data_IF_326391626414
#
_entry.id   IF_326391626414
#
_cell.length_a   1.000
_cell.length_b   1.000
_cell.length_c   1.000
_cell.angle_alpha   90.00
_cell.angle_beta   90.00
_cell.angle_gamma   90.00
#
_symmetry.space_group_name_H-M   'P 1'
#
loop_
_entity.id
_entity.type
_entity.pdbx_description
1 polymer ?
#
# COMPACT_ATOMS: atom_id res chain seq x y z
N UNK A 1 -18.63 25.32 8.39
CA UNK A 1 -17.08 24.24 8.50
C UNK A 1 -17.67 22.89 8.93
N UNK A 2 -17.65 22.20 8.24
CA UNK A 2 -17.66 20.73 8.42
C UNK A 2 -16.69 19.58 8.45
N UNK A 3 -16.11 19.14 9.28
CA UNK A 3 -15.34 18.72 9.86
C UNK A 3 -15.16 16.77 10.07
N UNK A 4 -14.65 16.64 9.84
CA UNK A 4 -14.42 14.69 9.76
C UNK A 4 -13.58 14.48 10.14
N UNK A 5 -13.20 13.21 10.63
CA UNK A 5 -12.60 12.30 11.42
C UNK A 5 -12.21 11.10 10.51
N UNK A 6 -11.10 10.87 9.82
CA UNK A 6 -10.48 10.01 9.62
C UNK A 6 -9.84 8.74 10.86
N UNK A 7 -10.33 7.16 10.07
CA UNK A 7 -9.60 6.54 10.94
C UNK A 7 -8.82 5.05 10.40
N UNK A 8 -7.61 5.03 10.35
CA UNK A 8 -6.97 3.61 9.82
C UNK A 8 -6.01 2.63 10.51
N UNK A 9 -6.28 1.78 11.08
CA UNK A 9 -5.40 0.76 11.23
C UNK A 9 -5.29 -0.36 10.55
N UNK A 10 -5.14 -0.19 9.43
CA UNK A 10 -5.75 -1.38 8.13
C UNK A 10 -4.00 -2.21 8.15
N UNK A 11 -3.06 -1.72 8.40
CA UNK A 11 -1.66 -2.23 8.36
C UNK A 11 -0.50 -2.07 9.34
N UNK A 12 0.60 -1.78 9.14
CA UNK A 12 1.95 -1.18 9.68
C UNK A 12 1.77 -0.06 10.20
N UNK A 13 0.62 0.84 10.45
CA UNK A 13 0.07 2.44 10.50
C UNK A 13 -0.75 2.24 11.03
N UNK A 14 -1.04 3.04 12.55
CA UNK A 14 -2.47 3.46 13.02
C UNK A 14 -2.24 5.13 12.38
N UNK A 15 -3.07 5.47 12.19
CA UNK A 15 -3.30 6.80 11.48
C UNK A 15 -4.67 7.67 12.25
N UNK A 16 -4.54 8.69 12.51
CA UNK A 16 -6.02 9.19 12.26
C UNK A 16 -5.72 10.61 11.89
N UNK A 17 -6.76 11.07 11.13
CA UNK A 17 -6.77 12.74 10.84
C UNK A 17 -8.03 13.49 10.64
N UNK A 18 -8.14 14.84 11.40
CA UNK A 18 -8.90 15.58 10.66
C UNK A 18 -9.45 16.23 9.60
N UNK A 19 -9.93 16.34 8.94
CA UNK A 19 -10.80 17.14 7.24
C UNK A 19 -11.90 17.83 7.59
N UNK A 20 -11.48 19.39 7.25
CA UNK A 20 -12.39 20.27 6.91
C UNK A 20 -12.42 20.71 5.69
N UNK A 21 -13.59 20.02 5.72
CA UNK A 21 -14.39 20.82 3.80
C UNK A 21 -14.43 21.77 3.26
N UNK A 22 -13.28 23.15 3.89
CA UNK A 22 -12.83 24.50 3.66
C UNK A 22 -11.14 23.95 3.52
N UNK A 23 -10.74 23.95 4.52
CA UNK A 23 -9.02 24.26 4.56
C UNK A 23 -8.50 22.94 4.30
N UNK A 24 -9.36 21.57 4.34
CA UNK A 24 -8.81 20.23 3.73
C UNK A 24 -8.09 19.80 5.13
N UNK A 25 -7.01 19.03 4.86
CA UNK A 25 -6.32 18.33 6.70
C UNK A 25 -6.08 19.67 7.16
N UNK A 26 -6.80 19.32 8.08
CA UNK A 26 -6.68 20.37 9.66
C UNK A 26 -5.40 19.85 10.30
N UNK A 27 -5.38 18.31 10.85
CA UNK A 27 -4.50 17.64 11.30
C UNK A 27 -4.15 16.58 11.13
N UNK A 28 -2.94 15.73 11.05
CA UNK A 28 -2.60 14.13 10.56
C UNK A 28 -1.35 13.90 11.86
N UNK A 29 -2.46 12.83 12.36
CA UNK A 29 -1.24 12.10 13.48
C UNK A 29 -1.26 11.08 13.02
N UNK A 30 0.20 9.83 12.94
CA UNK A 30 0.53 8.58 12.41
C UNK A 30 1.82 7.90 13.36
N UNK A 31 1.53 6.94 13.63
CA UNK A 31 2.12 5.66 14.32
C UNK A 31 2.82 4.75 13.69
N UNK A 32 3.55 4.73 13.38
CA UNK A 32 4.74 3.30 12.79
C UNK A 32 4.45 1.85 13.88
N UNK A 33 4.01 0.87 13.76
CA UNK A 33 3.74 -0.36 14.41
C UNK A 33 5.73 -1.05 14.26
N UNK A 34 5.76 -1.29 15.41
CA UNK A 34 7.00 -1.62 16.21
C UNK A 34 7.19 -2.79 15.72
N UNK A 35 8.11 -3.73 14.38
CA UNK A 35 8.38 -4.99 13.91
C UNK A 35 9.94 -5.18 14.71
N UNK A 36 9.87 -6.22 15.06
CA UNK A 36 11.20 -6.77 16.01
C UNK A 36 12.27 -7.05 15.33
N UNK A 37 13.42 -6.89 15.67
CA UNK A 37 14.81 -6.85 14.59
C UNK A 37 14.72 -8.45 14.17
N UNK A 38 15.28 -8.71 12.68
CA UNK A 38 15.01 -10.50 12.88
C UNK A 38 13.69 -10.31 11.89
N UNK A 39 12.59 -9.95 12.23
CA UNK A 39 11.51 -9.94 11.86
C UNK A 39 10.50 -9.74 10.37
N UNK A 40 10.40 -10.09 9.79
CA UNK A 40 9.55 -9.88 8.13
C UNK A 40 8.44 -9.47 8.64
N UNK A 41 7.84 -9.17 9.38
CA UNK A 41 6.30 -8.33 9.88
C UNK A 41 5.96 -8.58 10.94
N UNK A 42 4.83 -8.80 10.97
CA UNK A 42 4.00 -8.86 12.44
C UNK A 42 3.13 -9.88 12.20
N UNK A 43 2.54 -10.18 13.04
CA UNK A 43 1.00 -11.46 13.43
C UNK A 43 -0.41 -10.24 13.62
N UNK A 44 -1.14 -10.71 13.33
CA UNK A 44 -2.32 -10.12 13.27
C UNK A 44 -2.82 -9.90 14.84
N UNK A 45 -2.86 -10.62 15.41
CA UNK A 45 -2.66 -10.29 16.99
C UNK A 45 -1.84 -9.33 17.70
N UNK A 46 -0.80 -9.37 17.04
CA UNK A 46 0.60 -7.81 17.49
C UNK A 46 0.05 -6.73 16.67
N UNK A 47 -0.19 -6.81 16.07
CA UNK A 47 -1.23 -5.41 15.17
C UNK A 47 -2.09 -5.02 15.72
N UNK A 48 -3.16 -5.99 15.93
CA UNK A 48 -4.33 -5.18 17.14
C UNK A 48 -3.67 -4.72 18.23
N UNK A 49 -3.02 -5.58 18.74
CA UNK A 49 -2.52 -5.05 20.35
C UNK A 49 -1.41 -3.70 20.26
N UNK A 50 -0.63 -3.28 18.99
CA UNK A 50 -0.32 -1.90 19.07
C UNK A 50 -1.15 -1.27 18.60
N UNK A 51 -2.08 -1.27 17.37
CA UNK A 51 -3.25 -0.48 17.22
C UNK A 51 -4.29 0.15 18.26
N UNK A 52 -4.35 -0.72 19.39
CA UNK A 52 -5.45 -0.54 21.00
C UNK A 52 -4.43 0.21 21.53
N UNK A 53 -3.46 0.11 21.61
CA UNK A 53 -2.45 1.38 22.53
C UNK A 53 -2.43 2.36 21.58
N UNK A 54 -2.03 2.22 20.45
CA UNK A 54 -1.60 3.54 19.43
C UNK A 54 -2.82 4.82 19.74
N UNK A 55 -4.14 3.94 19.35
CA UNK A 55 -5.09 4.92 19.11
C UNK A 55 -5.66 6.18 19.99
N UNK A 56 -5.40 5.53 21.36
CA UNK A 56 -5.95 6.56 22.44
C UNK A 56 -4.74 7.73 22.68
N UNK A 57 -3.51 7.58 22.18
CA UNK A 57 -2.31 8.70 22.31
C UNK A 57 -2.22 9.19 21.01
N UNK A 58 -2.60 9.13 19.73
CA UNK A 58 -3.15 9.36 18.79
C UNK A 58 -4.47 10.68 18.85
N UNK A 59 -5.44 10.14 19.39
CA UNK A 59 -6.34 11.10 19.59
C UNK A 59 -6.31 12.11 20.42
N UNK A 60 -5.46 11.58 21.76
CA UNK A 60 -4.89 13.18 22.53
C UNK A 60 -4.15 13.86 21.87
N UNK A 61 -3.71 13.73 21.16
CA UNK A 61 -2.73 14.76 20.10
C UNK A 61 -3.51 15.86 19.02
N UNK A 62 -4.64 15.57 18.57
CA UNK A 62 -5.45 16.01 17.62
C UNK A 62 -6.76 16.39 18.35
N UNK A 63 -7.03 15.74 19.60
CA UNK A 63 -7.84 16.22 20.69
C UNK A 63 -8.57 17.63 20.62
N UNK A 64 -7.59 19.19 20.87
CA UNK A 64 -8.29 19.89 20.82
C UNK A 64 -9.01 20.60 19.20
N UNK A 65 -8.66 19.86 17.70
CA UNK A 65 -9.48 19.62 17.05
C UNK A 65 -10.35 19.27 16.95
N UNK A 66 -11.16 18.31 17.33
CA UNK A 66 -12.07 17.11 17.70
C UNK A 66 -13.23 17.84 18.02
N UNK A 67 -13.84 19.22 17.31
CA UNK A 67 -14.74 20.26 17.58
C UNK A 67 -15.90 19.86 16.05
N UNK A 68 -16.93 20.35 15.95
CA UNK A 68 -18.14 20.48 15.01
C UNK A 68 -17.64 19.45 14.27
N UNK A 69 -17.59 18.03 14.60
CA UNK A 69 -17.59 16.89 13.92
C UNK A 69 -19.03 16.78 13.12
N UNK A 70 -18.60 15.86 11.97
CA UNK A 70 -20.20 16.11 10.89
C UNK A 70 -20.01 14.56 10.91
N UNK A 71 -18.96 13.81 11.08
CA UNK A 71 -19.18 12.34 10.48
C UNK A 71 -17.52 11.87 10.80
N UNK A 72 -18.19 10.74 10.80
CA UNK A 72 -16.64 9.93 10.81
C UNK A 72 -16.37 8.77 9.16
N UNK A 73 -15.13 8.53 8.90
CA UNK A 73 -14.43 7.52 8.15
C UNK A 73 -13.62 6.61 8.67
N UNK A 74 -13.80 5.66 8.26
CA UNK A 74 -13.11 4.27 9.07
C UNK A 74 -12.60 3.96 8.19
N UNK A 75 -11.19 3.12 7.70
CA UNK A 75 -11.06 1.89 6.80
C UNK A 75 -11.01 0.61 7.92
N UNK A 76 -12.29 0.08 7.21
CA UNK A 76 -13.22 -1.17 7.71
C UNK A 76 -12.52 -2.23 7.35
N UNK A 77 -12.54 -2.89 6.25
CA UNK A 77 -11.99 -4.04 5.56
C UNK A 77 -11.17 -3.51 4.75
N UNK A 78 -9.83 -4.56 4.05
CA UNK A 78 -9.38 -4.76 3.06
C UNK A 78 -9.97 -3.98 2.08
N UNK A 79 -10.73 -5.30 1.03
CA UNK A 79 -11.70 -5.12 -0.09
C UNK A 79 -13.10 -5.10 0.02
N UNK A 80 -13.66 -4.56 -0.70
CA UNK A 80 -15.31 -4.21 -0.60
C UNK A 80 -15.97 -6.41 -1.17
N UNK A 81 -15.85 -6.70 -0.61
CA UNK A 81 -15.72 -8.39 -0.95
C UNK A 81 -16.67 -8.56 0.79
N UNK A 82 -17.65 -9.94 0.79
CA UNK A 82 -17.63 -10.45 1.75
C UNK A 82 -16.84 -11.51 2.75
N UNK A 83 -16.19 -11.72 2.01
CA UNK A 83 -14.94 -12.80 2.36
C UNK A 83 -13.74 -11.56 2.97
N UNK A 84 -13.61 -10.46 3.08
CA UNK A 84 -12.57 -9.97 2.81
C UNK A 84 -12.41 -9.45 4.59
N UNK A 85 -11.47 -9.90 5.52
CA UNK A 85 -11.71 -9.90 6.37
C UNK A 85 -10.41 -10.02 7.48
N UNK A 86 -9.74 -8.71 7.79
CA UNK A 86 -8.43 -8.88 8.55
C UNK A 86 -8.48 -8.16 10.61
N UNK A 87 -8.24 -8.72 11.12
CA UNK A 87 -8.65 -8.19 12.41
C UNK A 87 -7.60 -7.00 13.15
N UNK A 88 -6.89 -6.81 12.20
CA UNK A 88 -6.31 -4.85 12.37
C UNK A 88 -7.39 -4.04 12.62
N UNK A 89 -7.90 -4.03 11.80
CA UNK A 89 -9.10 -3.25 10.89
C UNK A 89 -10.07 -3.09 12.07
N UNK A 90 -10.69 -3.83 12.63
CA UNK A 90 -11.87 -3.98 14.36
C UNK A 90 -11.26 -3.22 14.84
N UNK A 91 -9.62 -2.65 15.39
CA UNK A 91 -9.63 -1.66 15.88
C UNK A 91 -10.23 -0.30 15.83
N UNK A 92 -9.71 -0.07 14.34
CA UNK A 92 -10.44 1.21 13.96
C UNK A 92 -11.55 1.61 14.07
N UNK A 93 -12.69 0.47 13.10
CA UNK A 93 -13.70 0.08 13.28
C UNK A 93 -14.25 0.19 14.68
N UNK A 94 -14.14 -0.07 15.34
CA UNK A 94 -14.78 0.21 16.88
C UNK A 94 -14.45 1.06 17.39
N UNK A 95 -13.73 1.83 17.33
CA UNK A 95 -13.26 3.19 18.05
C UNK A 95 -14.18 4.08 17.28
N UNK A 96 -14.35 4.20 15.79
CA UNK A 96 -14.75 4.50 15.30
C UNK A 96 -16.75 4.41 15.14
N UNK A 97 -16.99 3.34 15.59
CA UNK A 97 -18.61 3.39 16.22
C UNK A 97 -19.12 4.38 17.22
N UNK A 98 -18.11 4.00 18.12
CA UNK A 98 -17.93 4.47 19.69
C UNK A 98 -18.21 5.58 19.32
N UNK A 99 -16.72 6.73 19.05
CA UNK A 99 -16.90 8.11 18.72
C UNK A 99 -18.58 8.47 17.60
N UNK A 100 -18.73 7.88 16.62
CA UNK A 100 -19.99 7.97 16.18
C UNK A 100 -21.57 7.96 17.01
N UNK A 101 -21.12 7.15 17.98
CA UNK A 101 -22.72 7.55 19.30
C UNK A 101 -22.00 8.52 19.89
N UNK A 102 -21.12 8.44 20.32
CA UNK A 102 -20.59 10.43 21.50
C UNK A 102 -20.65 11.46 20.37
N UNK A 103 -20.71 11.45 19.47
CA UNK A 103 -20.79 12.49 18.89
C UNK A 103 -22.43 12.59 17.82
N UNK A 104 -23.30 11.38 17.88
CA UNK A 104 -24.52 11.93 16.85
C UNK A 104 -23.87 12.00 15.72
N UNK A 105 -23.66 11.65 14.87
CA UNK A 105 -23.21 11.36 13.50
C UNK A 105 -22.77 10.47 12.92
N UNK A 106 -23.03 10.72 11.14
CA UNK A 106 -22.84 9.00 10.26
C UNK A 106 -21.60 9.03 10.52
N UNK A 107 -21.43 7.41 9.97
CA UNK A 107 -20.28 6.81 9.60
C UNK A 107 -20.36 6.30 8.76
N UNK A 108 -18.72 6.43 7.97
CA UNK A 108 -18.61 6.21 6.61
C UNK A 108 -17.83 5.14 6.78
N UNK A 109 -17.83 3.67 6.07
CA UNK A 109 -17.00 2.65 6.15
C UNK A 109 -16.33 2.25 4.91
N UNK A 110 -15.29 2.91 4.82
CA UNK A 110 -14.57 2.64 2.87
C UNK A 110 -13.33 1.12 3.47
N UNK A 111 -13.07 0.84 2.36
CA UNK A 111 -12.09 -0.22 2.20
C UNK A 111 -10.55 -0.01 2.29
N UNK A 112 -9.69 -0.33 2.47
CA UNK A 112 -7.86 -0.07 2.45
C UNK A 112 -8.06 0.50 1.17
N UNK A 113 -8.41 -0.51 -0.27
CA UNK A 113 -8.31 -0.22 -1.31
C UNK A 113 -8.55 1.52 -1.46
N UNK A 114 -10.08 1.27 -1.01
CA UNK A 114 -10.49 2.66 -1.62
C UNK A 114 -10.04 3.89 -1.12
N UNK A 115 -9.64 4.00 0.08
CA UNK A 115 -8.51 4.75 1.14
C UNK A 115 -7.33 5.32 -0.09
N UNK A 116 -6.86 3.99 -0.38
CA UNK A 116 -5.86 4.46 -1.36
C UNK A 116 -5.84 4.90 -2.71
N UNK A 117 -7.26 4.83 -3.60
CA UNK A 117 -7.41 5.43 -4.17
C UNK A 117 -8.02 6.98 -3.71
N UNK A 118 -8.67 7.42 -3.25
CA UNK A 118 -8.65 8.46 -2.41
C UNK A 118 -8.01 8.96 -1.81
N UNK A 119 -6.68 8.69 -1.56
CA UNK A 119 -5.21 9.41 -0.96
C UNK A 119 -4.95 10.07 -2.59
N UNK A 120 -5.01 8.60 -3.36
CA UNK A 120 -3.99 9.37 -4.31
C UNK A 120 -4.66 10.67 -5.01
N UNK A 121 -6.02 10.69 -5.31
CA UNK A 121 -6.77 11.94 -5.93
C UNK A 121 -6.55 13.07 -4.98
N UNK A 122 -5.93 12.89 -3.90
CA UNK A 122 -5.77 14.43 -3.32
C UNK A 122 -4.74 15.06 -4.29
N UNK A 123 -3.85 14.50 -4.72
CA UNK A 123 -2.86 15.26 -5.87
C UNK A 123 -3.01 15.18 -6.99
N UNK A 124 -4.64 14.60 -7.41
CA UNK A 124 -5.26 14.55 -8.84
C UNK A 124 -6.83 14.79 -8.64
N UNK A 125 -6.80 15.82 -7.88
CA UNK A 125 -8.42 16.34 -7.75
C UNK A 125 -9.43 16.27 -9.36
N UNK A 126 -8.80 16.65 -10.41
CA UNK A 126 -9.71 16.20 -12.02
C UNK A 126 -9.80 14.72 -12.04
N UNK A 127 -9.49 13.54 -10.92
CA UNK A 127 -9.97 12.36 -11.12
C UNK A 127 -11.05 12.51 -10.74
N UNK A 128 -11.22 13.19 -9.39
CA UNK A 128 -12.96 13.30 -8.98
C UNK A 128 -14.16 12.70 -9.98
N UNK A 129 -15.06 11.54 -9.64
CA UNK A 129 -16.11 11.18 -10.39
C UNK A 129 -15.65 10.87 -11.59
N UNK A 130 -14.50 10.79 -11.74
CA UNK A 130 -14.07 10.42 -13.00
C UNK A 130 -13.55 8.66 -12.66
N UNK A 131 -13.73 8.27 -14.16
CA UNK A 131 -13.38 7.04 -14.34
C UNK A 131 -11.63 6.31 -14.37
N UNK A 132 -10.77 5.84 -13.47
CA UNK A 132 -9.30 5.99 -14.05
C UNK A 132 -8.23 4.36 -13.74
N UNK A 133 -7.61 4.29 -13.65
CA UNK A 133 -6.80 3.20 -13.43
C UNK A 133 -5.73 2.75 -11.96
N UNK A 134 -5.41 2.04 -11.16
CA UNK A 134 -4.73 2.53 -9.90
C UNK A 134 -4.23 1.30 -10.25
N UNK A 135 -2.80 1.33 -10.28
CA UNK A 135 -1.81 0.58 -9.83
C UNK A 135 -0.77 0.67 -9.20
N UNK A 136 -1.25 -0.15 -7.68
CA UNK A 136 -0.90 -0.17 -6.27
C UNK A 136 0.07 -1.16 -5.96
N UNK A 137 1.45 -1.09 -5.45
CA UNK A 137 2.32 -1.66 -5.61
C UNK A 137 2.86 -1.64 -4.24
N UNK A 138 3.03 -2.24 -3.47
CA UNK A 138 3.50 -2.06 -1.92
C UNK A 138 4.21 -3.23 -1.40
N UNK A 139 4.31 -3.41 -0.10
CA UNK A 139 4.84 -4.80 0.76
C UNK A 139 4.07 -5.61 0.76
N UNK A 140 3.06 -5.17 0.90
CA UNK A 140 1.98 -6.61 1.00
C UNK A 140 0.47 -6.51 -0.32
N UNK A 141 0.83 -5.68 -1.10
CA UNK A 141 -0.16 -5.96 -1.99
C UNK A 141 0.60 -5.21 -3.54
N UNK A 142 0.00 -5.87 -4.56
CA UNK A 142 0.17 -5.72 -5.72
C UNK A 142 -1.47 -5.59 -6.88
N UNK A 143 -1.66 -4.70 -7.30
CA UNK A 143 -2.62 -4.92 -7.83
C UNK A 143 -2.59 -4.43 -8.99
N UNK A 144 -3.18 -4.21 -9.87
CA UNK A 144 -3.88 -3.01 -11.18
C UNK A 144 -5.40 -3.56 -11.03
N UNK A 145 -6.25 -1.80 -10.67
CA UNK A 145 -7.72 -1.78 -10.98
C UNK A 145 -7.58 -0.87 -11.49
N UNK A 146 -9.51 -1.41 -11.80
CA UNK A 146 -10.17 -0.11 -12.54
C UNK A 146 -11.40 0.31 -11.85
N UNK A 147 -10.95 2.01 -11.34
CA UNK A 147 -11.67 2.26 -10.87
C UNK A 147 -13.03 3.10 -11.24
N UNK A 148 -13.99 3.03 -10.55
CA UNK A 148 -15.25 3.93 -11.23
C UNK A 148 -16.57 4.17 -10.78
N UNK A 149 -16.97 4.69 -11.16
CA UNK A 149 -18.46 5.33 -10.09
C UNK A 149 -19.39 5.54 -10.20
N UNK A 150 -20.38 4.79 -9.56
CA UNK A 150 -21.79 4.82 -9.70
C UNK A 150 -22.44 5.41 -8.39
N UNK A 151 -23.60 6.08 -9.39
CA UNK A 151 -24.75 7.21 -7.90
C UNK A 151 -23.26 7.86 -6.55
N UNK A 152 -22.23 8.26 -7.15
CA UNK A 152 -20.88 8.58 -5.94
C UNK A 152 -20.42 7.76 -5.06
N UNK A 153 -20.53 6.67 -5.37
CA UNK A 153 -20.07 5.40 -4.82
C UNK A 153 -18.80 5.03 -5.94
N UNK A 154 -17.90 4.79 -5.46
CA UNK A 154 -16.45 4.15 -5.55
C UNK A 154 -16.80 2.58 -5.91
N UNK A 155 -16.21 2.22 -7.33
CA UNK A 155 -16.62 0.72 -7.51
C UNK A 155 -15.00 0.54 -8.22
N UNK A 156 -14.57 -0.62 -7.11
CA UNK A 156 -13.06 -1.00 -7.66
C UNK A 156 -13.13 -2.45 -8.21
N UNK A 157 -12.45 -2.70 -9.40
CA UNK A 157 -12.66 -3.98 -9.83
C UNK A 157 -11.63 -4.45 -9.98
N UNK A 158 -10.70 -5.52 -9.72
CA UNK A 158 -8.87 -6.23 -9.80
C UNK A 158 -8.98 -6.37 -11.54
N UNK A 159 -8.37 -5.92 -11.77
CA UNK A 159 -7.81 -6.53 -13.56
C UNK A 159 -6.75 -7.37 -13.28
N UNK A 160 -5.57 -7.21 -12.72
CA UNK A 160 -4.78 -8.04 -12.38
C UNK A 160 -4.07 -7.88 -10.50
N UNK A 161 -3.59 -9.28 -10.37
CA UNK A 161 -3.30 -8.96 -8.78
C UNK A 161 -2.08 -9.82 -8.73
N UNK A 162 -1.18 -9.87 -7.62
CA UNK A 162 0.17 -11.11 -7.11
C UNK A 162 -0.94 -12.43 -6.86
N UNK A 163 0.13 -13.13 -7.44
CA UNK A 163 -0.82 -14.71 -6.95
C UNK A 163 -0.29 -15.77 -6.12
N UNK A 164 1.22 -15.13 -5.85
CA UNK A 164 2.14 -15.23 -4.92
C UNK A 164 2.57 -14.35 -4.12
N UNK A 165 4.21 -14.19 -3.85
CA UNK A 165 4.69 -12.91 -3.36
C UNK A 165 4.74 -11.89 -4.40
N UNK A 166 4.44 -10.35 -3.81
CA UNK A 166 4.47 -8.97 -4.19
C UNK A 166 5.89 -8.61 -4.68
N UNK A 167 5.96 -7.41 -5.41
CA UNK A 167 7.26 -6.90 -5.66
C UNK A 167 7.52 -6.27 -4.55
N UNK A 168 7.22 -6.20 -3.53
CA UNK A 168 7.75 -5.46 -2.51
C UNK A 168 8.48 -6.67 -1.35
N UNK A 169 7.48 -7.70 -1.38
CA UNK A 169 8.22 -8.78 -0.77
C UNK A 169 9.37 -9.42 -1.20
N UNK A 170 9.37 -9.25 -2.33
CA UNK A 170 10.48 -9.87 -3.17
C UNK A 170 11.78 -8.91 -3.26
N UNK A 171 12.00 -7.34 -2.99
CA UNK A 171 12.48 -6.75 -2.67
C UNK A 171 13.21 -6.83 -1.33
N UNK A 172 12.11 -6.69 -0.18
CA UNK A 172 12.30 -6.92 0.97
C UNK A 172 13.05 -8.51 1.47
N UNK A 173 12.93 -9.78 1.06
CA UNK A 173 13.44 -10.75 1.27
C UNK A 173 14.71 -11.18 0.55
N UNK A 174 15.29 -10.45 -0.84
CA UNK A 174 16.04 -10.33 -1.36
C UNK A 174 16.73 -9.21 -0.78
N UNK A 175 16.50 -8.28 -0.10
CA UNK A 175 17.61 -7.42 0.50
C UNK A 175 17.84 -7.67 2.07
N UNK A 176 17.07 -8.21 2.40
CA UNK A 176 17.39 -9.09 3.91
C UNK A 176 18.29 -10.38 3.89
N UNK A 177 18.53 -10.96 2.51
CA UNK A 177 19.35 -11.99 2.76
C UNK A 177 21.05 -11.38 2.08
N UNK A 178 20.77 -10.48 1.41
CA UNK A 178 21.83 -9.61 1.21
C UNK A 178 22.65 -8.39 1.65
N UNK A 179 21.71 -8.57 3.39
CA UNK A 179 22.32 -8.11 4.63
C UNK A 179 21.67 -6.36 5.07
N UNK A 180 20.71 -6.13 4.19
CA UNK A 180 20.47 -5.03 4.32
C UNK A 180 19.54 -4.96 5.16
N UNK A 181 19.05 -3.44 6.21
CA UNK A 181 17.48 -3.48 6.83
C UNK A 181 16.84 -3.79 6.50
N UNK A 182 15.43 -4.29 7.21
CA UNK A 182 13.98 -3.79 6.78
C UNK A 182 13.49 -3.11 6.96
N UNK A 183 12.25 -1.98 6.24
CA UNK A 183 11.84 -2.72 4.87
C UNK A 183 13.60 -2.16 3.80
N UNK A 184 13.56 -3.05 3.28
CA UNK A 184 14.97 -2.69 2.43
C UNK A 184 14.55 -1.92 1.35
N UNK A 185 13.98 -2.20 0.17
CA UNK A 185 13.31 -1.34 -0.60
C UNK A 185 14.17 0.14 -0.74
N UNK A 186 14.68 1.36 -0.16
CA UNK A 186 15.33 2.15 -0.14
C UNK A 186 16.94 1.98 -0.08
N UNK A 187 17.10 0.92 0.82
CA UNK A 187 18.47 0.26 0.68
C UNK A 187 19.43 0.03 -0.73
N UNK A 188 17.60 -1.59 -0.83
CA UNK A 188 18.26 -2.62 -2.54
C UNK A 188 18.78 -0.80 -3.44
N UNK A 189 17.72 -0.43 -3.45
CA UNK A 189 17.69 0.42 -4.78
C UNK A 189 19.17 1.46 -4.68
N UNK A 190 19.72 1.84 -3.47
CA UNK A 190 21.29 2.47 -2.67
C UNK A 190 22.13 1.51 -3.29
N UNK A 191 21.68 0.34 -3.00
CA UNK A 191 22.84 -0.61 -3.55
C UNK A 191 23.28 -0.82 -5.33
N UNK A 192 21.84 -0.91 -5.79
CA UNK A 192 21.79 -1.22 -7.36
C UNK A 192 22.19 -0.22 -7.95
N UNK A 193 22.61 1.33 -7.47
CA UNK A 193 22.99 1.97 -8.18
C UNK A 193 24.65 1.83 -8.46
N UNK A 194 25.03 1.10 -7.78
CA UNK A 194 26.83 0.52 -7.88
C UNK A 194 26.97 -0.70 -8.63
N UNK A 195 25.51 -0.81 -9.60
CA UNK A 195 25.48 -2.60 -10.07
C UNK A 195 26.32 -1.94 -11.75
N UNK A 196 27.25 -2.64 -12.30
CA UNK A 196 27.95 -2.81 -13.67
C UNK A 196 27.33 -3.60 -14.13
N UNK A 197 27.03 -4.37 -14.28
CA UNK A 197 26.24 -6.13 -14.97
C UNK A 197 25.09 -5.97 -14.05
N UNK A 198 24.02 -5.98 -14.04
CA UNK A 198 23.00 -6.41 -13.93
C UNK A 198 22.27 -7.49 -14.11
N UNK A 199 22.45 -8.45 -13.10
CA UNK A 199 21.90 -9.87 -13.09
C UNK A 199 20.44 -9.63 -14.09
N UNK A 200 20.69 -10.85 -14.84
CA UNK A 200 18.84 -11.51 -15.87
C UNK A 200 18.38 -12.42 -14.85
N UNK A 201 17.27 -11.75 -14.46
CA UNK A 201 16.35 -13.15 -13.89
C UNK A 201 14.65 -13.25 -15.08
N UNK A 202 15.05 -14.06 -15.25
CA UNK A 202 13.74 -14.55 -16.00
C UNK A 202 12.20 -13.92 -15.53
N UNK A 203 11.38 -13.08 -16.13
CA UNK A 203 9.91 -13.10 -15.64
C UNK A 203 9.05 -13.65 -16.42
N UNK A 204 8.07 -14.55 -15.61
CA UNK A 204 7.01 -15.73 -15.92
C UNK A 204 6.44 -14.89 -16.67
N UNK A 205 5.69 -15.38 -17.81
CA UNK A 205 4.33 -15.28 -18.77
C UNK A 205 3.26 -15.85 -17.97
N UNK A 206 2.60 -14.48 -17.03
CA UNK A 206 1.41 -15.15 -16.86
C UNK A 206 0.42 -14.05 -17.74
N UNK A 207 -0.85 -14.82 -17.73
CA UNK A 207 -2.47 -13.87 -18.17
C UNK A 207 -3.01 -12.66 -17.10
N UNK A 208 -2.61 -11.68 -16.97
CA UNK A 208 -3.16 -10.72 -16.07
C UNK A 208 -2.61 -11.41 -14.25
N UNK A 209 -1.68 -11.62 -14.41
CA UNK A 209 -1.44 -11.61 -13.23
C UNK A 209 0.19 -11.52 -12.87
N UNK A 210 0.69 -11.38 -11.44
CA UNK A 210 2.06 -11.28 -11.25
C UNK A 210 2.39 -12.57 -10.61
N UNK A 211 3.62 -13.31 -10.65
CA UNK A 211 4.04 -14.02 -10.23
C UNK A 211 5.44 -13.60 -10.41
N UNK A 212 6.79 -13.57 -9.06
CA UNK A 212 7.88 -13.54 -8.09
C UNK A 212 8.31 -14.88 -7.31
N UNK A 213 8.08 -15.99 -7.07
CA UNK A 213 8.37 -16.67 -6.46
C UNK A 213 9.54 -18.06 -7.19
N UNK A 214 9.13 -17.70 -8.04
CA UNK A 214 10.58 -18.38 -9.15
C UNK A 214 11.56 -17.32 -9.30
N UNK A 215 11.05 -16.34 -9.87
CA UNK A 215 12.49 -15.66 -9.32
C UNK A 215 13.24 -15.43 -8.11
N UNK A 216 12.21 -15.06 -6.94
CA UNK A 216 12.94 -15.41 -5.87
C UNK A 216 13.78 -16.71 -5.46
N UNK A 217 13.27 -17.33 -5.71
CA UNK A 217 14.12 -18.62 -6.10
C UNK A 217 15.12 -19.28 -6.38
N UNK A 218 15.69 -18.24 -7.73
CA UNK A 218 16.64 -17.92 -8.59
C UNK A 218 17.71 -16.75 -8.06
N UNK A 219 17.29 -15.86 -7.44
CA UNK A 219 18.02 -14.87 -6.61
C UNK A 219 18.52 -15.34 -5.77
N UNK A 220 17.97 -16.54 -4.97
CA UNK A 220 18.52 -17.07 -3.53
C UNK A 220 19.63 -17.46 -4.11
N UNK A 221 19.56 -18.53 -4.97
CA UNK A 221 20.56 -19.49 -5.81
C UNK A 221 21.80 -18.72 -5.81
N UNK A 222 21.42 -17.70 -6.47
CA UNK A 222 22.73 -16.86 -6.98
C UNK A 222 23.29 -16.22 -5.88
N UNK A 223 22.81 -15.61 -4.86
CA UNK A 223 23.33 -15.40 -3.82
C UNK A 223 23.81 -16.14 -2.87
N UNK A 224 23.43 -17.59 -2.90
CA UNK A 224 24.20 -18.59 -2.08
C UNK A 224 25.28 -19.08 -2.10
N UNK A 225 25.54 -19.07 -3.96
CA UNK A 225 26.69 -19.54 -4.64
C UNK A 225 27.33 -18.52 -5.04
N UNK A 226 27.75 -17.47 -4.58
CA UNK A 226 27.89 -16.45 -4.69
C UNK A 226 28.37 -16.12 -6.02
N UNK A 227 27.40 -15.89 -7.03
CA UNK A 227 27.77 -15.95 -8.61
C UNK A 227 27.87 -14.36 -9.20
N UNK A 228 27.47 -13.52 -8.52
CA UNK A 228 27.11 -12.25 -8.65
C UNK A 228 27.33 -11.18 -7.67
N UNK A 229 27.85 -10.44 -7.91
CA UNK A 229 28.23 -8.92 -6.68
C UNK A 229 26.66 -8.46 -6.60
N UNK A 230 26.52 -8.11 -5.01
CA UNK A 230 25.70 -7.97 -4.35
C UNK A 230 24.84 -6.76 -5.54
N UNK A 231 25.33 -5.87 -5.90
CA UNK A 231 24.78 -4.37 -6.34
C UNK A 231 24.28 -5.40 -7.74
N UNK A 232 25.29 -5.85 -8.60
CA UNK A 232 24.08 -6.67 -9.93
C UNK A 232 23.12 -7.30 -9.21
N UNK A 233 22.90 -8.04 -8.50
CA UNK A 233 21.92 -8.74 -7.77
C UNK A 233 20.70 -7.35 -7.13
N UNK A 234 21.27 -7.17 -6.52
CA UNK A 234 19.99 -5.71 -6.39
C UNK A 234 19.32 -4.95 -7.55
N UNK A 235 20.70 -4.64 -8.64
CA UNK A 235 19.84 -3.98 -9.92
C UNK A 235 19.14 -5.00 -10.50
N UNK A 236 19.30 -6.18 -11.09
CA UNK A 236 18.85 -7.07 -11.27
C UNK A 236 17.54 -7.81 -10.86
N UNK A 237 16.72 -7.38 -9.33
CA UNK A 237 15.36 -7.09 -9.03
C UNK A 237 14.90 -5.98 -9.87
N UNK A 238 15.16 -5.33 -9.44
CA UNK A 238 14.82 -4.17 -10.19
C UNK A 238 14.29 -4.11 -11.45
N UNK A 239 15.03 -4.44 -11.76
CA UNK A 239 15.15 -4.65 -13.73
C UNK A 239 13.90 -5.97 -13.60
N UNK A 240 14.03 -6.74 -13.07
CA UNK A 240 13.00 -7.76 -13.20
C UNK A 240 11.33 -7.87 -13.29
N UNK A 241 11.34 -6.70 -11.65
CA UNK A 241 10.25 -5.89 -11.42
C UNK A 241 9.99 -5.39 -12.63
N UNK A 242 10.39 -4.39 -13.21
CA UNK A 242 10.13 -3.26 -14.24
C UNK A 242 9.35 -3.86 -15.80
N UNK A 243 10.83 -5.16 -15.87
CA UNK A 243 9.75 -6.42 -16.87
C UNK A 243 8.96 -6.74 -17.00
N UNK A 244 8.30 -6.91 -15.90
CA UNK A 244 7.21 -7.79 -15.50
C UNK A 244 6.21 -6.82 -15.38
N UNK A 245 5.87 -5.56 -14.96
CA UNK A 245 5.14 -4.79 -15.09
C UNK A 245 4.83 -4.12 -16.45
N UNK A 246 6.31 -3.73 -17.43
CA UNK A 246 5.93 -3.08 -18.30
C UNK A 246 5.36 -4.53 -19.30
N UNK A 247 5.94 -5.85 -19.40
CA UNK A 247 5.13 -6.85 -19.77
C UNK A 247 3.38 -7.16 -19.66
N UNK A 248 2.92 -6.82 -18.36
CA UNK A 248 1.76 -6.74 -18.20
C UNK A 248 0.97 -5.64 -18.89
N UNK A 249 1.82 -4.53 -18.31
CA UNK A 249 0.92 -3.10 -19.00
C UNK A 249 0.74 -3.02 -20.55
N UNK A 250 1.75 -3.60 -21.38
CA UNK A 250 1.98 -3.91 -22.40
C UNK A 250 0.52 -4.93 -23.31
N UNK A 251 0.43 -6.26 -22.42
CA UNK A 251 -0.39 -6.89 -22.93
C UNK A 251 -2.09 -6.74 -22.76
N UNK A 252 -2.50 -5.73 -21.64
CA UNK A 252 -3.56 -5.08 -21.39
C UNK A 252 -4.24 -4.15 -22.07
N UNK A 253 -5.17 -4.40 -22.97
CA UNK A 253 -6.32 -3.31 -23.51
C UNK A 253 -6.31 -2.10 -22.77
N UNK A 254 -6.06 -1.57 -22.27
CA UNK A 254 -6.41 0.02 -21.21
C UNK A 254 -7.35 0.89 -22.24
N UNK A 255 -8.49 1.60 -22.20
CA UNK A 255 -9.02 2.51 -22.49
C UNK A 255 -8.22 3.98 -22.22
N UNK A 256 -7.34 4.27 -23.66
CA UNK A 256 -6.28 5.53 -23.54
C UNK A 256 -7.25 6.60 -22.93
N UNK A 257 -7.98 6.93 -22.60
CA UNK A 257 -9.02 8.00 -22.35
C UNK A 257 -8.77 8.01 -20.69
N UNK A 258 -8.54 6.71 -19.83
CA UNK A 258 -8.30 6.49 -18.64
C UNK A 258 -7.00 7.03 -17.94
N UNK A 259 -6.89 7.80 -16.88
CA UNK A 259 -5.80 7.89 -16.45
C UNK A 259 -4.95 6.70 -15.86
N UNK A 260 -3.92 6.55 -15.86
CA UNK A 260 -3.28 5.31 -15.03
C UNK A 260 -2.75 6.28 -13.40
N UNK A 261 -2.80 5.69 -12.29
CA UNK A 261 -2.14 6.28 -11.17
C UNK A 261 -1.29 5.43 -10.46
N UNK A 262 -0.05 5.88 -10.17
CA UNK A 262 0.77 4.61 -9.95
C UNK A 262 1.18 5.02 -8.15
N UNK A 263 0.74 3.88 -7.33
CA UNK A 263 0.78 4.22 -5.79
C UNK A 263 1.63 3.08 -4.93
N UNK A 264 1.78 3.33 -3.59
CA UNK A 264 2.54 2.56 -2.87
C UNK A 264 3.78 2.06 -2.84
N UNK A 265 4.75 2.20 -2.19
CA UNK A 265 6.06 2.27 -1.07
C UNK A 265 7.03 1.73 -2.36
N UNK A 266 6.83 0.73 -3.12
CA UNK A 266 7.48 0.05 -4.40
C UNK A 266 7.59 1.26 -5.47
N UNK A 267 6.15 1.93 -5.90
CA UNK A 267 6.72 3.43 -6.57
C UNK A 267 7.44 4.55 -5.86
N UNK A 268 7.78 4.46 -5.07
CA UNK A 268 9.09 5.19 -4.33
C UNK A 268 9.98 4.76 -5.06
N UNK A 269 10.48 4.05 -5.21
CA UNK A 269 11.86 3.68 -6.11
C UNK A 269 11.87 4.24 -7.93
N UNK A 270 12.94 5.27 -7.74
CA UNK A 270 13.40 5.99 -8.87
C UNK A 270 13.40 5.60 -9.76
N UNK A 271 13.69 3.89 -9.98
CA UNK A 271 14.32 3.10 -11.00
C UNK A 271 13.03 2.48 -11.92
N UNK A 272 12.15 2.50 -11.18
CA UNK A 272 10.80 1.70 -11.21
C UNK A 272 9.63 2.78 -12.25
N UNK A 273 9.93 4.21 -11.23
CA UNK A 273 9.16 5.47 -11.82
C UNK A 273 9.26 5.74 -13.51
N UNK A 274 10.78 5.30 -13.79
CA UNK A 274 11.43 5.82 -14.79
C UNK A 274 11.76 5.10 -16.31
N UNK A 275 10.79 3.31 -15.47
CA UNK A 275 10.71 2.90 -16.97
C UNK A 275 9.06 2.00 -17.28
#
# INVERSE_FOLDING_TARGET
MARFIGIDTSCYTTSVAIFDSQEGIVTEERLLLCVKEGHRGLAQSEMVYQHVRNLPYLFDKIKNEMHSIQGIGVSAFPRRRADSYMPAFLVGKGAAEILTMAYHVPIFYFSHQENHALAAMINAPHLWLQPFYMMHLSGGTQDILSVTWQLNVMNISELMTSIDITAGQLIDRVGVKLGLPFPAGKHLEQLAKNSTFPCIFPVAKIKNAFRFSGVETSIQNTILKQEAAPADIAKGVLVCIAEALKKQLLAYRFEKSRTLIAIGGVMANTYLRNV
#
